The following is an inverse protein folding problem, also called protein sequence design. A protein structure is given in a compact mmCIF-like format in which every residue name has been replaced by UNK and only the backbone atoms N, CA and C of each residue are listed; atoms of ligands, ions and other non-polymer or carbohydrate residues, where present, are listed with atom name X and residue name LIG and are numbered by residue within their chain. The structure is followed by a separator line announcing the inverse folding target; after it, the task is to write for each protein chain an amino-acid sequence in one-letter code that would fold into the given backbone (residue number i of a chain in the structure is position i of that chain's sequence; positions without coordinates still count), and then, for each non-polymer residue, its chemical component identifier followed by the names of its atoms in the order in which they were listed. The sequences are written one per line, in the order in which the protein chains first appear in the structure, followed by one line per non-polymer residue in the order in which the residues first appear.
data_IF_737626182969
#
_entry.id   IF_737626182969
#
_cell.length_a   1.000
_cell.length_b   1.000
_cell.length_c   1.000
_cell.angle_alpha   90.00
_cell.angle_beta   90.00
_cell.angle_gamma   90.00
#
_symmetry.space_group_name_H-M   'P 1'
#
loop_
_entity.id
_entity.type
_entity.pdbx_description
1 polymer ?
#
# COMPACT_ATOMS: atom_id res chain seq x y z
N UNK A 1 -9.61 3.41 9.25
CA UNK A 1 -9.40 3.46 8.00
C UNK A 1 -8.75 2.25 7.46
N UNK A 2 -9.89 1.53 6.30
CA UNK A 2 -9.08 0.44 5.94
C UNK A 2 -8.94 0.24 4.03
N UNK A 3 -7.26 -0.19 4.18
CA UNK A 3 -6.57 0.20 2.84
C UNK A 3 -7.11 -0.91 1.57
N UNK A 4 -6.92 -1.93 2.08
CA UNK A 4 -7.65 -3.17 0.89
C UNK A 4 -8.89 -4.74 1.99
N UNK A 5 -9.00 -5.17 1.59
CA UNK A 5 -9.59 -6.12 1.75
C UNK A 5 -8.71 -7.26 2.26
N UNK A 6 -7.70 -7.47 1.93
CA UNK A 6 -6.84 -8.28 2.72
C UNK A 6 -6.34 -7.85 3.90
N UNK A 7 -5.97 -8.86 4.76
CA UNK A 7 -5.97 -8.09 6.13
C UNK A 7 -4.30 -8.17 6.16
N UNK A 8 -3.56 -8.84 5.61
CA UNK A 8 -1.69 -8.06 6.23
C UNK A 8 -1.24 -7.31 5.21
N UNK A 9 -1.89 -6.83 3.48
CA UNK A 9 -2.19 -5.70 2.56
C UNK A 9 -2.25 -4.50 3.56
N UNK A 10 -3.72 -4.80 4.03
CA UNK A 10 -4.32 -3.73 5.16
C UNK A 10 -3.07 -3.27 6.23
N UNK A 11 -3.04 -4.21 6.81
CA UNK A 11 -1.73 -3.99 7.94
C UNK A 11 -0.59 -3.30 7.74
N UNK A 12 -0.27 -3.98 6.53
CA UNK A 12 1.06 -3.45 6.11
C UNK A 12 1.10 -1.99 5.63
N UNK A 13 0.37 -1.72 4.84
CA UNK A 13 -0.62 -0.02 4.27
C UNK A 13 -0.85 0.69 5.68
N UNK A 14 -1.14 0.63 6.75
CA UNK A 14 -1.25 1.25 7.67
C UNK A 14 -0.34 1.08 8.94
N UNK A 15 0.70 0.67 8.48
CA UNK A 15 2.05 0.66 9.14
C UNK A 15 2.71 1.80 8.34
N UNK A 16 3.01 1.44 7.27
CA UNK A 16 3.46 2.55 6.05
C UNK A 16 2.81 3.82 6.14
N UNK A 17 1.37 4.47 6.80
CA UNK A 17 0.55 5.23 7.05
C UNK A 17 1.57 6.13 8.26
N UNK A 18 1.48 4.95 9.31
CA UNK A 18 2.01 5.19 10.63
C UNK A 18 3.33 6.14 10.15
N UNK A 19 4.32 5.70 9.57
CA UNK A 19 5.58 5.85 9.52
C UNK A 19 6.00 7.22 8.18
N UNK A 20 4.37 8.04 8.07
CA UNK A 20 4.57 9.45 7.70
C UNK A 20 4.22 8.83 6.01
N UNK A 21 4.04 7.95 5.45
CA UNK A 21 3.38 7.63 4.36
C UNK A 21 2.40 8.18 3.48
N UNK A 22 1.69 8.86 2.98
CA UNK A 22 0.25 9.74 2.09
C UNK A 22 0.21 8.36 1.85
N UNK A 23 -1.27 8.34 1.96
CA UNK A 23 -2.54 7.47 1.37
C UNK A 23 -3.50 8.10 0.56
N UNK A 24 -3.59 8.35 -0.70
CA UNK A 24 -4.57 8.79 -1.72
C UNK A 24 -5.64 7.56 -2.09
N UNK A 25 -6.94 7.73 -1.97
CA UNK A 25 -7.46 6.71 -2.52
C UNK A 25 -8.29 6.93 -3.88
N UNK A 26 -8.16 5.83 -4.73
CA UNK A 26 -8.18 5.77 -6.37
C UNK A 26 -9.54 5.91 -6.38
N UNK A 27 -10.62 5.26 -7.79
CA UNK A 27 -11.30 4.29 -7.62
C UNK A 27 -11.48 3.15 -7.49
N UNK A 28 -10.48 2.30 -8.29
CA UNK A 28 -10.33 0.76 -8.16
C UNK A 28 -9.31 0.70 -6.72
N UNK A 29 -8.45 0.75 -6.57
CA UNK A 29 -7.16 1.03 -6.30
C UNK A 29 -6.46 1.97 -5.17
N UNK A 30 -6.33 2.18 -3.72
CA UNK A 30 -5.56 2.75 -3.63
C UNK A 30 -3.82 3.47 -4.07
N UNK A 31 -3.29 4.11 -3.35
CA UNK A 31 -1.67 4.75 -3.38
C UNK A 31 -1.24 5.16 -2.23
N UNK A 32 -0.12 4.42 -2.21
CA UNK A 32 0.68 5.16 -1.18
C UNK A 32 2.09 5.79 -1.69
N UNK A 33 2.28 6.95 -0.96
CA UNK A 33 3.25 8.08 -1.61
C UNK A 33 4.17 8.23 -0.21
N UNK A 34 5.12 8.05 -0.71
CA UNK A 34 6.60 7.83 -0.03
C UNK A 34 6.83 9.23 0.48
N UNK A 35 7.44 9.25 1.75
CA UNK A 35 7.55 10.28 2.37
C UNK A 35 8.72 11.38 2.34
N UNK A 36 8.90 12.15 1.42
CA UNK A 36 9.81 13.15 1.14
C UNK A 36 10.50 12.91 -0.21
N UNK A 37 9.67 11.59 -0.74
CA UNK A 37 10.29 11.73 -1.97
C UNK A 37 9.16 11.09 -3.65
N UNK A 38 8.81 11.12 -4.52
CA UNK A 38 7.92 11.67 -5.66
C UNK A 38 7.23 10.04 -5.98
N UNK A 39 7.38 9.17 -5.03
CA UNK A 39 7.48 7.19 -4.99
C UNK A 39 6.05 7.28 -4.52
N UNK A 40 5.47 6.28 -5.78
CA UNK A 40 4.76 5.85 -5.43
C UNK A 40 3.93 4.28 -5.33
N UNK A 41 3.39 3.72 -4.30
CA UNK A 41 3.14 2.69 -4.64
C UNK A 41 1.53 2.05 -5.13
N UNK A 42 1.03 1.59 -5.35
CA UNK A 42 -0.56 0.75 -5.64
C UNK A 42 -0.37 0.00 -4.35
N UNK A 43 -1.79 0.27 -3.76
CA UNK A 43 -2.34 -0.61 -2.45
C UNK A 43 -3.61 -1.85 -3.72
N UNK A 44 -3.69 -2.51 -3.52
CA UNK A 44 -4.88 -3.39 -4.28
C UNK A 44 -6.12 -3.27 -3.15
N UNK A 45 -7.12 -3.15 -3.75
CA UNK A 45 -8.11 -2.76 -2.60
C UNK A 45 -8.46 -4.18 -2.37
N UNK A 46 -8.62 -5.24 -3.31
CA UNK A 46 -9.06 -6.78 -3.02
C UNK A 46 -8.45 -6.94 -4.01
N UNK A 47 -7.04 -7.82 -3.55
CA UNK A 47 -5.89 -8.76 -4.27
C UNK A 47 -6.17 -9.63 -4.58
N UNK A 48 -6.47 -10.53 -5.44
CA UNK A 48 -6.55 -12.39 -5.61
C UNK A 48 -4.94 -12.60 -5.67
N UNK A 49 -3.84 -11.93 -5.30
CA UNK A 49 -2.79 -12.73 -5.55
C UNK A 49 -2.38 -12.92 -3.92
N UNK A 50 -1.98 -14.64 -3.45
CA UNK A 50 -2.05 -14.78 -2.01
C UNK A 50 -0.89 -14.24 -1.32
N UNK A 51 0.10 -13.72 -2.37
CA UNK A 51 1.41 -12.46 -2.14
C UNK A 51 1.59 -11.07 -2.29
N UNK A 52 -0.09 -10.97 -2.00
CA UNK A 52 -0.01 -9.67 -2.14
C UNK A 52 0.62 -8.22 -1.46
N UNK A 53 1.06 -8.90 -0.42
CA UNK A 53 1.90 -8.28 0.86
C UNK A 53 3.06 -8.31 0.43
N UNK A 54 3.53 -9.11 0.23
CA UNK A 54 5.05 -9.54 -0.57
C UNK A 54 5.09 -8.74 -1.44
N UNK A 55 4.47 -8.89 -2.52
CA UNK A 55 4.95 -7.81 -3.83
C UNK A 55 4.28 -6.62 -3.33
N UNK A 56 3.04 -6.23 -2.80
CA UNK A 56 3.60 -4.60 -2.41
C UNK A 56 4.92 -4.25 -1.66
N UNK A 57 5.47 -5.24 -0.30
CA UNK A 57 6.69 -4.79 0.37
C UNK A 57 7.52 -4.50 -0.25
N UNK A 58 7.81 -5.43 -1.65
CA UNK A 58 8.87 -5.29 -2.53
C UNK A 58 8.97 -4.51 -3.54
N UNK A 59 7.74 -3.60 -3.70
CA UNK A 59 7.50 -2.37 -4.64
C UNK A 59 8.18 -1.58 -3.73
N UNK A 60 7.42 -1.51 -2.56
CA UNK A 60 8.08 -0.37 -1.46
C UNK A 60 9.43 -0.48 -0.89
N UNK A 61 10.08 -1.69 -1.16
CA UNK A 61 11.55 -1.54 -1.21
C UNK A 61 12.85 -1.16 -2.08
N UNK A 62 11.89 -1.17 -3.57
CA UNK A 62 12.15 -0.72 -4.88
C UNK A 62 12.06 0.56 -5.40
N UNK A 63 11.74 1.13 -4.51
CA UNK A 63 11.13 2.76 -4.09
C UNK A 63 11.90 4.07 -4.27
#
# INVERSE_FOLDING_TARGET
MKYSSDKDVNKYAKQLVREGWGFKRGKKHGKLIAPGRRGIVVVPTSPSSKRAVQELAWAVRNL
#
